data_IF_097343755159
#
_entry.id   IF_097343755159
#
_cell.length_a   1.000
_cell.length_b   1.000
_cell.length_c   1.000
_cell.angle_alpha   90.00
_cell.angle_beta   90.00
_cell.angle_gamma   90.00
#
_symmetry.space_group_name_H-M   'P 1'
#
loop_
_entity.id
_entity.type
_entity.pdbx_description
1 polymer ?
#
# COMPACT_ATOMS: atom_id res chain seq x y z
N UNK A 1 65.89 -30.58 18.35
CA UNK A 1 64.95 -29.94 18.88
C UNK A 1 63.87 -29.73 17.96
N UNK A 2 62.65 -30.48 18.49
CA UNK A 2 61.41 -30.74 18.18
C UNK A 2 60.82 -29.96 18.54
N UNK A 3 60.19 -29.04 18.14
CA UNK A 3 58.52 -27.85 18.93
C UNK A 3 57.77 -29.14 19.85
N UNK A 4 57.81 -28.71 21.33
CA UNK A 4 57.11 -28.94 21.95
C UNK A 4 56.15 -28.14 22.02
N UNK A 5 55.69 -26.82 21.70
CA UNK A 5 54.55 -26.32 22.13
C UNK A 5 53.21 -26.19 20.85
N UNK A 6 53.01 -27.52 20.36
CA UNK A 6 52.12 -27.66 19.27
C UNK A 6 50.89 -28.64 20.07
N UNK A 7 51.40 -29.51 20.89
CA UNK A 7 50.52 -30.36 21.71
C UNK A 7 50.02 -30.79 22.65
N UNK A 8 49.80 -28.85 23.23
CA UNK A 8 49.13 -28.74 24.53
C UNK A 8 47.96 -27.79 24.29
N UNK A 9 47.80 -27.87 22.84
CA UNK A 9 46.55 -27.09 22.59
C UNK A 9 44.77 -28.06 22.34
N UNK A 10 44.95 -28.88 22.78
CA UNK A 10 43.70 -30.23 22.20
C UNK A 10 43.31 -30.06 23.82
N UNK A 11 42.08 -29.51 24.59
CA UNK A 11 41.85 -29.58 25.44
C UNK A 11 41.02 -30.70 24.88
N UNK A 12 40.81 -31.79 25.47
CA UNK A 12 39.82 -33.08 25.22
C UNK A 12 38.30 -32.47 26.02
N UNK A 13 37.85 -31.53 25.00
CA UNK A 13 36.29 -31.19 24.88
C UNK A 13 35.39 -32.78 25.36
N UNK A 14 35.03 -32.59 26.46
CA UNK A 14 33.97 -33.61 26.60
C UNK A 14 33.13 -33.97 25.35
N UNK A 15 33.13 -34.77 24.76
CA UNK A 15 32.22 -35.25 23.79
C UNK A 15 30.38 -35.32 23.91
N UNK A 16 30.13 -35.20 24.99
CA UNK A 16 29.06 -34.90 25.54
C UNK A 16 28.35 -33.61 25.43
N UNK A 17 29.30 -32.89 25.80
CA UNK A 17 29.10 -31.24 25.39
C UNK A 17 29.55 -30.64 24.48
N UNK A 18 30.49 -31.58 23.42
CA UNK A 18 30.18 -30.73 21.98
C UNK A 18 28.74 -31.34 21.55
N UNK A 19 28.23 -32.14 21.78
CA UNK A 19 26.89 -32.88 20.94
C UNK A 19 25.64 -31.85 21.48
N UNK A 20 26.16 -32.14 22.68
CA UNK A 20 24.70 -30.91 23.64
C UNK A 20 24.42 -29.12 23.06
N UNK A 21 26.24 -28.62 22.76
CA UNK A 21 26.20 -27.66 22.55
C UNK A 21 25.83 -27.72 20.66
N UNK A 22 25.93 -28.10 19.58
CA UNK A 22 25.79 -28.61 18.39
C UNK A 22 24.37 -28.57 18.72
N UNK A 23 23.69 -29.09 19.24
CA UNK A 23 22.12 -29.69 19.41
C UNK A 23 21.02 -28.08 19.72
N UNK A 24 21.86 -27.39 20.78
CA UNK A 24 21.35 -26.24 20.67
C UNK A 24 21.39 -25.06 19.61
N UNK A 25 22.57 -25.41 19.13
CA UNK A 25 22.46 -24.38 17.77
C UNK A 25 21.49 -24.65 16.72
N UNK A 26 21.52 -25.41 16.52
CA UNK A 26 20.13 -26.37 15.32
C UNK A 26 19.51 -25.82 15.71
N UNK A 27 18.83 -26.54 17.27
CA UNK A 27 17.39 -25.86 17.35
C UNK A 27 17.17 -24.83 17.63
N UNK A 28 18.31 -23.34 18.46
CA UNK A 28 17.89 -22.00 17.50
C UNK A 28 18.08 -21.80 16.49
N UNK A 29 18.77 -22.11 15.34
CA UNK A 29 18.98 -21.55 13.77
C UNK A 29 17.59 -22.21 13.13
N UNK A 30 17.26 -23.42 13.71
CA UNK A 30 15.24 -24.41 13.08
C UNK A 30 14.45 -23.19 13.63
N UNK A 31 14.20 -22.49 15.02
CA UNK A 31 13.42 -21.80 15.43
C UNK A 31 13.23 -20.18 14.81
N UNK A 32 14.61 -19.90 14.48
CA UNK A 32 15.11 -18.48 13.34
C UNK A 32 14.29 -18.88 11.87
N UNK A 33 14.26 -19.93 11.44
CA UNK A 33 14.08 -20.58 10.12
C UNK A 33 12.62 -19.83 9.96
N UNK A 34 12.02 -20.51 10.97
CA UNK A 34 10.18 -20.96 11.13
C UNK A 34 9.70 -19.16 11.22
N UNK A 35 10.61 -18.55 12.73
CA UNK A 35 9.50 -17.65 12.30
C UNK A 35 9.84 -16.30 11.49
N UNK A 36 10.55 -16.47 10.49
CA UNK A 36 11.06 -15.81 9.37
C UNK A 36 10.27 -16.42 8.50
N UNK A 37 10.02 -17.82 8.54
CA UNK A 37 9.18 -18.52 7.45
C UNK A 37 7.47 -17.83 7.35
N UNK A 38 7.33 -17.60 9.45
CA UNK A 38 5.87 -17.22 9.62
C UNK A 38 5.83 -15.84 9.06
N UNK A 39 6.48 -15.17 9.07
CA UNK A 39 6.74 -13.45 8.94
C UNK A 39 6.61 -13.24 6.87
N UNK A 40 7.17 -14.32 6.56
CA UNK A 40 6.58 -14.00 5.19
C UNK A 40 5.69 -14.95 4.74
N UNK A 41 5.37 -15.88 5.36
CA UNK A 41 3.83 -16.47 4.65
C UNK A 41 2.91 -15.46 4.88
N UNK A 42 3.16 -14.84 5.96
CA UNK A 42 1.97 -13.88 6.62
C UNK A 42 1.77 -12.41 5.71
N UNK A 43 3.19 -11.98 5.14
CA UNK A 43 3.30 -11.27 4.17
C UNK A 43 3.16 -11.89 2.51
N UNK A 44 2.95 -12.33 2.24
CA UNK A 44 2.51 -13.32 1.06
C UNK A 44 1.19 -13.21 1.02
N UNK A 45 0.19 -13.42 2.30
CA UNK A 45 -1.31 -13.69 2.36
C UNK A 45 -1.44 -12.47 2.97
N UNK A 46 -1.16 -11.15 3.25
CA UNK A 46 -1.29 -10.29 3.30
C UNK A 46 -1.76 -9.61 1.82
N UNK A 47 -0.47 -9.74 0.84
CA UNK A 47 -0.27 -9.25 -0.50
C UNK A 47 -1.22 -10.06 -1.36
N UNK A 48 -1.62 -11.43 -1.36
CA UNK A 48 -2.38 -12.06 -2.01
C UNK A 48 -4.36 -11.26 -1.50
N UNK A 49 -4.43 -11.21 -0.43
CA UNK A 49 -5.86 -10.82 0.02
C UNK A 49 -5.70 -8.98 -0.65
N UNK A 50 -4.75 -8.38 -0.30
CA UNK A 50 -4.44 -6.82 -1.26
C UNK A 50 -4.95 -7.22 -2.71
N UNK A 51 -4.00 -7.92 -3.87
CA UNK A 51 -4.31 -8.06 -5.27
C UNK A 51 -5.70 -8.19 -5.25
N UNK A 52 -6.24 -9.52 -4.49
CA UNK A 52 -7.56 -10.17 -4.49
C UNK A 52 -9.22 -8.92 -4.47
N UNK A 53 -8.47 -7.92 -3.01
CA UNK A 53 -9.53 -6.52 -3.38
C UNK A 53 -9.11 -5.34 -4.45
N UNK A 54 -8.05 -5.81 -5.05
CA UNK A 54 -8.03 -5.24 -6.09
C UNK A 54 -8.13 -5.37 -7.67
N UNK A 55 -8.42 -6.73 -8.35
CA UNK A 55 -9.33 -7.43 -9.13
C UNK A 55 -10.75 -7.44 -8.98
N UNK A 56 -11.09 -7.46 -7.59
CA UNK A 56 -12.57 -7.11 -7.35
C UNK A 56 -12.95 -5.95 -7.40
N UNK A 57 -12.37 -4.89 -7.14
CA UNK A 57 -12.56 -3.57 -7.17
C UNK A 57 -12.14 -2.70 -8.84
N UNK A 58 -11.63 -3.54 -9.56
CA UNK A 58 -11.04 -2.89 -10.66
C UNK A 58 -12.09 -3.24 -11.70
N UNK A 59 -12.65 -2.25 -11.76
CA UNK A 59 -14.07 -1.97 -13.43
C UNK A 59 -13.41 -2.43 -14.62
N UNK A 60 -13.71 -3.49 -14.82
CA UNK A 60 -12.72 -4.55 -16.20
C UNK A 60 -13.28 -3.19 -17.50
N UNK A 61 -12.26 -2.61 -17.36
CA UNK A 61 -12.85 -1.17 -18.63
C UNK A 61 -12.48 -1.94 -19.58
N UNK A 62 -13.39 -2.17 -20.75
CA UNK A 62 -13.32 -2.50 -22.03
C UNK A 62 -11.64 -1.90 -22.49
N UNK A 63 -11.03 -3.48 -23.55
CA UNK A 63 -10.11 -2.92 -23.75
C UNK A 63 -9.84 -1.92 -24.68
N UNK A 64 -8.88 -0.78 -24.41
CA UNK A 64 -8.17 0.20 -25.34
C UNK A 64 -8.66 0.84 -26.30
N UNK A 65 -9.22 2.26 -25.30
CA UNK A 65 -8.52 3.33 -25.61
C UNK A 65 -7.26 3.92 -24.73
N UNK A 66 -6.38 4.30 -24.47
CA UNK A 66 -5.05 4.54 -23.89
C UNK A 66 -5.48 6.25 -24.07
N UNK A 67 -6.02 6.89 -22.53
CA UNK A 67 -6.15 7.84 -22.71
C UNK A 67 -4.92 8.29 -22.76
N UNK A 68 -4.14 9.47 -24.30
CA UNK A 68 -3.17 9.94 -24.79
C UNK A 68 -3.47 11.63 -24.64
N UNK A 69 -4.59 11.91 -23.63
CA UNK A 69 -4.94 13.34 -23.72
C UNK A 69 -3.91 14.27 -22.64
N UNK A 70 -2.87 14.82 -22.96
CA UNK A 70 -2.42 16.05 -22.26
C UNK A 70 -3.66 17.13 -21.36
N UNK A 71 -4.21 16.83 -21.24
CA UNK A 71 -5.53 17.10 -20.34
C UNK A 71 -5.35 18.09 -19.17
N UNK A 72 -4.59 17.74 -18.93
CA UNK A 72 -3.80 17.40 -17.36
C UNK A 72 -3.93 18.84 -17.21
N UNK A 73 -4.48 19.86 -15.72
CA UNK A 73 -3.86 21.07 -15.78
C UNK A 73 -4.61 21.77 -14.31
N UNK A 74 -3.72 22.46 -14.09
CA UNK A 74 -3.82 23.10 -12.79
C UNK A 74 -4.95 24.56 -13.20
N UNK A 75 -5.52 24.93 -12.18
CA UNK A 75 -6.65 25.75 -12.51
C UNK A 75 -5.66 27.20 -11.84
N UNK A 76 -6.18 28.14 -12.19
CA UNK A 76 -5.81 29.44 -12.00
C UNK A 76 -6.20 30.06 -10.78
N UNK A 77 -7.41 29.54 -9.99
CA UNK A 77 -7.96 30.02 -8.93
C UNK A 77 -8.58 28.40 -9.19
N UNK A 78 -8.74 28.28 -7.07
CA UNK A 78 -9.09 26.68 -6.60
C UNK A 78 -10.45 26.79 -6.34
N UNK A 79 -11.42 25.64 -7.25
CA UNK A 79 -13.02 26.15 -6.65
C UNK A 79 -12.96 25.07 -5.58
N UNK A 80 -13.88 25.97 -4.58
CA UNK A 80 -14.62 25.39 -2.75
C UNK A 80 -15.49 24.56 -3.78
N UNK A 81 -15.45 23.22 -3.24
CA UNK A 81 -16.23 21.73 -3.37
C UNK A 81 -16.92 20.96 -2.12
N UNK A 82 -17.71 20.69 -2.04
CA UNK A 82 -18.32 20.09 -0.64
C UNK A 82 -19.14 18.79 -1.57
N UNK A 83 -18.60 17.81 -1.83
CA UNK A 83 -18.53 16.09 -2.71
C UNK A 83 -18.76 15.20 -1.44
N UNK A 84 -20.09 14.48 -2.12
CA UNK A 84 -19.84 13.09 -0.92
C UNK A 84 -20.08 12.24 -2.12
N UNK A 85 -19.07 11.00 -1.50
CA UNK A 85 -18.73 9.74 -2.32
C UNK A 85 -18.28 8.96 -1.54
N UNK A 86 -17.98 7.60 -2.54
CA UNK A 86 -16.95 6.12 -1.71
C UNK A 86 -15.65 6.05 -1.96
N UNK A 87 -15.14 5.82 -1.24
CA UNK A 87 -13.68 5.94 -1.18
C UNK A 87 -13.43 4.40 -2.01
N UNK A 88 -12.64 4.66 -3.21
CA UNK A 88 -12.82 3.26 -4.46
C UNK A 88 -11.17 2.83 -4.57
N UNK A 89 -10.58 3.84 -4.31
CA UNK A 89 -8.87 3.21 -4.26
C UNK A 89 -8.14 3.62 -2.98
N UNK A 90 -7.41 3.69 -2.97
CA UNK A 90 -5.86 3.82 -1.83
C UNK A 90 -4.67 4.27 -2.70
N UNK A 91 -3.99 5.35 -2.90
CA UNK A 91 -2.50 5.52 -3.50
C UNK A 91 -1.84 6.17 -2.45
N UNK A 92 -0.40 6.24 -2.61
CA UNK A 92 0.75 7.03 -1.68
C UNK A 92 0.57 6.23 -0.38
N UNK A 93 0.47 4.98 0.20
CA UNK A 93 0.25 4.58 1.67
C UNK A 93 -0.66 5.02 2.11
N UNK A 94 -2.20 6.13 1.42
CA UNK A 94 -3.18 6.69 2.16
C UNK A 94 -3.06 7.94 1.82
N UNK A 95 -2.21 8.52 1.59
CA UNK A 95 -2.21 10.15 1.39
C UNK A 95 -2.82 10.36 0.60
N UNK A 96 -3.62 10.04 -0.28
CA UNK A 96 -4.19 10.25 -1.79
C UNK A 96 -5.03 9.03 -2.03
N UNK A 97 -6.08 9.92 -2.43
CA UNK A 97 -7.82 8.12 -2.70
C UNK A 97 -8.79 8.42 -3.70
N UNK A 98 -8.89 7.83 -4.55
CA UNK A 98 -9.84 8.04 -5.27
C UNK A 98 -11.15 7.64 -4.93
N UNK A 99 -11.73 8.10 -4.88
CA UNK A 99 -13.79 8.76 -4.26
C UNK A 99 -14.66 9.01 -5.85
N UNK A 100 -15.32 7.82 -5.86
CA UNK A 100 -16.90 7.71 -6.53
C UNK A 100 -17.70 8.24 -6.08
N UNK A 101 -18.42 9.74 -6.70
CA UNK A 101 -19.22 10.40 -6.24
C UNK A 101 -20.79 9.94 -6.29
N UNK A 102 -21.30 10.34 -5.25
CA UNK A 102 -22.56 9.85 -5.11
C UNK A 102 -23.93 10.61 -6.04
N UNK A 103 -23.80 11.89 -6.15
CA UNK A 103 -24.41 12.71 -7.03
C UNK A 103 -23.15 12.28 -8.29
N UNK A 104 -23.89 11.56 -9.18
CA UNK A 104 -23.44 11.37 -10.68
C UNK A 104 -24.27 12.42 -11.88
N UNK A 105 -24.68 13.06 -11.80
CA UNK A 105 -25.74 14.50 -12.38
C UNK A 105 -24.36 15.08 -12.87
N UNK A 106 -23.37 15.73 -12.48
CA UNK A 106 -22.26 16.59 -12.55
C UNK A 106 -21.39 16.02 -13.22
N UNK A 107 -20.65 17.14 -13.85
CA UNK A 107 -19.75 16.46 -15.11
C UNK A 107 -18.60 15.63 -14.48
N UNK A 108 -18.18 15.79 -13.07
CA UNK A 108 -17.30 14.95 -12.60
C UNK A 108 -18.05 13.53 -11.52
N UNK A 109 -17.89 12.25 -12.51
CA UNK A 109 -18.55 11.67 -11.05
C UNK A 109 -17.38 10.63 -10.23
N UNK A 110 -16.39 11.46 -10.46
CA UNK A 110 -15.09 10.27 -9.81
C UNK A 110 -14.00 11.67 -10.12
N UNK A 111 -12.77 11.37 -8.69
CA UNK A 111 -12.21 12.53 -7.75
C UNK A 111 -11.25 11.70 -8.04
N UNK A 112 -10.16 12.33 -7.60
CA UNK A 112 -8.52 12.08 -7.15
C UNK A 112 -8.37 13.63 -5.81
N UNK A 113 -8.33 12.38 -4.72
CA UNK A 113 -8.08 13.50 -3.26
C UNK A 113 -6.99 13.09 -2.33
N UNK A 114 -5.89 14.34 -2.31
CA UNK A 114 -5.38 14.77 -1.53
C UNK A 114 -5.94 14.43 -0.17
N UNK A 115 -5.64 13.92 0.40
CA UNK A 115 -6.35 14.05 1.88
C UNK A 115 -5.61 14.53 3.22
N UNK A 116 -4.51 15.09 2.21
CA UNK A 116 -3.30 15.91 3.58
C UNK A 116 -3.38 15.05 4.96
N UNK A 117 -3.31 13.89 5.25
CA UNK A 117 -3.17 13.37 6.48
C UNK A 117 -4.46 13.10 7.27
N UNK A 118 -5.56 13.80 6.37
CA UNK A 118 -6.96 14.05 7.37
C UNK A 118 -7.57 12.72 7.32
N UNK A 119 -7.39 11.67 6.57
CA UNK A 119 -8.08 10.45 6.37
C UNK A 119 -7.26 8.94 6.88
N UNK A 120 -7.96 8.87 7.83
CA UNK A 120 -6.78 7.87 8.98
C UNK A 120 -8.08 6.16 8.38
N UNK A 121 -7.95 5.70 7.20
CA UNK A 121 -7.71 4.86 6.54
C UNK A 121 -8.89 3.59 6.44
N UNK A 122 -9.85 3.52 5.47
CA UNK A 122 -11.03 2.59 5.33
C UNK A 122 -11.29 2.44 3.73
N UNK A 123 -10.67 1.33 2.73
CA UNK A 123 -10.91 1.22 1.84
C UNK A 123 -12.63 0.67 2.05
N UNK A 124 -13.39 1.78 0.84
CA UNK A 124 -14.77 1.80 0.75
C UNK A 124 -15.84 2.66 1.53
N UNK A 125 -15.08 3.47 2.67
CA UNK A 125 -15.74 4.21 3.44
C UNK A 125 -16.76 5.42 2.49
N UNK A 126 -17.93 5.75 3.15
CA UNK A 126 -18.85 6.85 2.56
C UNK A 126 -18.18 7.79 3.33
N UNK A 127 -17.59 9.11 2.29
CA UNK A 127 -17.03 9.92 3.11
C UNK A 127 -17.60 11.44 2.66
N UNK A 128 -17.70 12.28 3.40
CA UNK A 128 -17.93 13.79 2.87
C UNK A 128 -16.80 14.54 2.89
N UNK A 129 -16.37 15.00 1.66
CA UNK A 129 -15.24 16.07 1.20
C UNK A 129 -15.62 17.45 1.21
N UNK A 130 -15.38 18.32 2.31
CA UNK A 130 -14.90 19.66 2.14
C UNK A 130 -13.44 19.96 1.50
N UNK A 131 -13.63 21.21 0.51
CA UNK A 131 -12.36 20.80 -0.02
C UNK A 131 -12.12 22.00 -1.24
N UNK A 132 -11.44 21.99 -1.98
CA UNK A 132 -10.53 22.68 -3.41
C UNK A 132 -10.46 21.56 -4.30
N UNK A 133 -11.02 21.81 -5.33
CA UNK A 133 -11.08 21.52 -6.88
C UNK A 133 -9.50 22.26 -7.25
N UNK A 134 -8.43 21.67 -7.58
CA UNK A 134 -7.43 22.62 -7.64
C UNK A 134 -6.75 22.49 -9.70
N UNK A 135 -7.89 21.45 -10.05
CA UNK A 135 -7.25 21.48 -11.56
C UNK A 135 -7.59 19.67 -12.14
N UNK A 136 -7.50 19.74 -12.99
CA UNK A 136 -8.19 17.92 -13.75
C UNK A 136 -6.50 17.21 -13.08
N UNK A 137 -6.47 15.89 -13.37
CA UNK A 137 -5.43 15.18 -13.18
C UNK A 137 -5.81 13.63 -14.01
N UNK A 138 -4.82 13.44 -14.84
CA UNK A 138 -4.71 12.25 -15.45
C UNK A 138 -4.10 11.08 -14.41
N UNK A 139 -3.59 11.06 -13.56
CA UNK A 139 -2.96 10.23 -12.72
C UNK A 139 -4.20 8.83 -12.39
N UNK A 140 -3.72 7.86 -12.80
CA UNK A 140 -4.66 6.80 -12.68
C UNK A 140 -5.73 6.57 -13.60
N UNK A 141 -6.07 7.23 -14.66
CA UNK A 141 -7.14 7.04 -15.57
C UNK A 141 -7.27 6.31 -16.87
N UNK A 142 -5.74 5.40 -16.77
CA UNK A 142 -6.06 4.21 -17.35
C UNK A 142 -5.97 3.04 -16.17
N UNK A 143 -6.17 3.20 -15.01
CA UNK A 143 -6.20 2.05 -13.93
C UNK A 143 -7.23 2.13 -13.38
N UNK A 144 -7.97 2.98 -12.51
CA UNK A 144 -8.77 3.26 -11.25
C UNK A 144 -10.07 3.62 -12.13
N UNK A 145 -9.84 5.27 -12.60
CA UNK A 145 -10.66 6.39 -12.80
C UNK A 145 -11.63 5.86 -14.59
N UNK A 146 -10.56 5.25 -15.55
CA UNK A 146 -11.04 5.16 -16.66
C UNK A 146 -11.24 6.28 -17.37
N UNK A 147 -11.10 7.15 -17.24
CA UNK A 147 -11.23 9.18 -17.31
C UNK A 147 -9.82 9.93 -16.62
N UNK A 148 -9.64 11.28 -17.11
CA UNK A 148 -9.51 12.33 -16.29
C UNK A 148 -10.02 13.02 -15.41
N UNK A 149 -9.75 12.77 -13.92
CA UNK A 149 -10.89 13.57 -12.97
C UNK A 149 -10.26 14.24 -12.48
N UNK A 150 -11.34 15.54 -11.75
CA UNK A 150 -11.18 16.30 -10.58
C UNK A 150 -10.03 16.33 -9.49
N UNK A 151 -9.20 16.98 -9.39
CA UNK A 151 -7.83 17.47 -8.52
C UNK A 151 -8.28 17.83 -7.47
N UNK A 152 -8.47 17.14 -6.11
CA UNK A 152 -8.93 17.63 -5.09
C UNK A 152 -7.89 17.63 -4.19
N UNK A 153 -7.70 18.61 -3.27
CA UNK A 153 -7.35 18.69 -2.20
C UNK A 153 -8.21 18.82 -0.71
N UNK A 154 -8.32 18.21 0.27
CA UNK A 154 -9.16 17.73 1.19
C UNK A 154 -9.12 18.96 2.50
N UNK A 155 -9.90 19.96 2.75
CA UNK A 155 -9.71 20.89 3.97
C UNK A 155 -10.04 20.45 4.96
N UNK A 156 -10.97 19.03 5.40
CA UNK A 156 -11.95 18.34 6.05
C UNK A 156 -12.69 17.24 5.39
N UNK A 157 -12.44 16.58 6.05
CA UNK A 157 -13.20 14.56 5.77
C UNK A 157 -14.02 15.13 6.61
N UNK A 158 -15.47 14.10 6.54
CA UNK A 158 -16.26 13.32 7.42
C UNK A 158 -17.01 12.16 7.09
N UNK A 159 -17.03 11.32 7.83
CA UNK A 159 -17.20 9.58 7.60
C UNK A 159 -19.20 9.81 7.14
N UNK A 160 -19.54 9.18 6.53
CA UNK A 160 -21.36 9.29 6.48
C UNK A 160 -21.84 8.27 7.06
#
# INVERSE_FOLDING_TARGET
MKNKLTEKFFIKINPAFFWTSMAIVIMLSLYVIFENYKISASNYALAADLNYVIDKNVVKHKKNEFIECDCEKRFKRDYPIMWSGRVIASFVSGEDVGVERYDKKTRYNQFYLSTQGKYDEKLGSDIRVNGRMVGITCAYANSIFGACVADVIADKITYL
#
